data_IF_399101667120
#
_entry.id   IF_399101667120
#
_cell.length_a   1.000
_cell.length_b   1.000
_cell.length_c   1.000
_cell.angle_alpha   90.00
_cell.angle_beta   90.00
_cell.angle_gamma   90.00
#
_symmetry.space_group_name_H-M   'P 1'
#
loop_
_entity.id
_entity.type
_entity.pdbx_description
1 polymer ?
#
# COMPACT_ATOMS: atom_id res chain seq x y z
N UNK A 1 -22.40 -38.18 -8.53
CA UNK A 1 -21.76 -37.16 -7.61
C UNK A 1 -20.14 -37.19 -7.23
N UNK A 2 -20.06 -38.31 -6.51
CA UNK A 2 -19.08 -38.88 -5.65
C UNK A 2 -17.48 -38.49 -6.29
N UNK A 3 -17.24 -38.31 -7.48
CA UNK A 3 -16.09 -37.44 -8.47
C UNK A 3 -15.78 -35.98 -8.32
N UNK A 4 -16.45 -35.52 -8.04
CA UNK A 4 -16.90 -33.81 -8.17
C UNK A 4 -16.54 -33.13 -6.54
N UNK A 5 -16.69 -34.12 -5.54
CA UNK A 5 -16.41 -33.65 -4.25
C UNK A 5 -15.18 -33.19 -4.25
N UNK A 6 -14.01 -33.84 -4.36
CA UNK A 6 -12.55 -33.01 -3.81
C UNK A 6 -12.31 -31.51 -4.71
N UNK A 7 -12.78 -31.68 -6.33
CA UNK A 7 -12.48 -30.23 -6.64
C UNK A 7 -13.76 -29.06 -6.48
N UNK A 8 -14.40 -29.47 -5.48
CA UNK A 8 -15.12 -28.62 -5.69
C UNK A 8 -14.87 -28.28 -3.45
N UNK A 9 -14.47 -28.94 -2.87
CA UNK A 9 -13.52 -28.42 -1.56
C UNK A 9 -12.69 -27.87 -1.89
N UNK A 10 -11.85 -28.29 -2.43
CA UNK A 10 -10.47 -27.39 -3.06
C UNK A 10 -11.42 -25.98 -3.73
N UNK A 11 -11.73 -25.75 -4.54
CA UNK A 11 -12.53 -24.18 -5.40
C UNK A 11 -12.80 -23.63 -3.80
N UNK A 12 -14.24 -24.25 -2.94
CA UNK A 12 -14.20 -23.37 -1.93
C UNK A 12 -13.43 -22.89 -0.92
N UNK A 13 -12.47 -24.23 -0.43
CA UNK A 13 -11.45 -23.77 0.69
C UNK A 13 -10.48 -22.98 0.12
N UNK A 14 -9.77 -22.78 -1.06
CA UNK A 14 -8.92 -21.77 -1.83
C UNK A 14 -9.71 -20.10 -1.81
N UNK A 15 -11.09 -20.23 -2.37
CA UNK A 15 -11.87 -19.08 -2.57
C UNK A 15 -12.15 -18.41 -0.87
N UNK A 16 -12.81 -19.02 0.11
CA UNK A 16 -12.99 -18.75 1.33
C UNK A 16 -11.48 -18.10 2.26
N UNK A 17 -10.38 -18.87 2.06
CA UNK A 17 -9.52 -18.94 2.92
C UNK A 17 -8.72 -17.18 1.90
N UNK A 18 -8.59 -17.33 0.40
CA UNK A 18 -7.97 -16.41 -0.40
C UNK A 18 -8.74 -15.21 0.14
N UNK A 19 -9.89 -15.14 -0.10
CA UNK A 19 -10.94 -14.03 0.57
C UNK A 19 -10.75 -13.48 1.64
N UNK A 20 -10.49 -13.91 2.73
CA UNK A 20 -10.47 -13.68 3.95
C UNK A 20 -8.73 -13.01 4.56
N UNK A 21 -8.36 -13.70 3.90
CA UNK A 21 -6.51 -13.59 4.05
C UNK A 21 -5.57 -12.58 3.32
N UNK A 22 -6.53 -12.36 2.06
CA UNK A 22 -5.59 -11.83 0.45
C UNK A 22 -6.45 -10.75 0.31
N UNK A 23 -7.30 -10.47 0.88
CA UNK A 23 -8.03 -8.82 0.56
C UNK A 23 -7.32 -7.70 -0.37
N UNK A 24 -6.34 -7.26 0.25
CA UNK A 24 -5.71 -6.02 -0.34
C UNK A 24 -4.66 -6.43 -0.73
N UNK A 25 -4.05 -7.90 -0.66
CA UNK A 25 -3.19 -8.50 -2.02
C UNK A 25 -3.44 -8.67 -2.78
N UNK A 26 -4.74 -9.14 -2.99
CA UNK A 26 -5.35 -8.96 -4.74
C UNK A 26 -5.37 -7.60 -5.24
N UNK A 27 -6.11 -6.65 -4.61
CA UNK A 27 -5.89 -4.91 -4.61
C UNK A 27 -4.57 -4.36 -5.01
N UNK A 28 -3.41 -5.01 -4.64
CA UNK A 28 -2.51 -4.52 -4.89
C UNK A 28 -1.70 -5.37 -6.58
N UNK A 29 -2.06 -6.45 -6.28
CA UNK A 29 -1.39 -6.96 -7.88
C UNK A 29 -1.91 -6.30 -9.06
N UNK A 30 -3.45 -5.49 -8.97
CA UNK A 30 -3.82 -4.51 -10.05
C UNK A 30 -2.91 -2.98 -9.69
N UNK A 31 -2.51 -2.65 -8.83
CA UNK A 31 -2.07 -1.80 -8.66
C UNK A 31 -0.23 -1.68 -9.28
N UNK A 32 0.22 -3.01 -9.21
CA UNK A 32 1.75 -3.35 -9.80
C UNK A 32 1.66 -3.57 -11.27
N UNK A 33 -0.16 -3.78 -12.33
CA UNK A 33 0.11 -4.33 -13.25
C UNK A 33 -0.53 -3.81 -14.24
N UNK A 34 -0.90 -4.07 -14.93
CA UNK A 34 -0.98 -3.36 -16.63
C UNK A 34 -1.24 -4.29 -17.46
N UNK A 35 -2.81 -3.91 -18.53
CA UNK A 35 -2.97 -4.71 -19.63
C UNK A 35 -3.66 -3.57 -20.39
N UNK A 36 -3.32 -3.37 -21.73
CA UNK A 36 -3.58 -2.71 -22.86
C UNK A 36 -3.66 -3.42 -24.20
N UNK A 37 -4.58 -3.39 -24.73
CA UNK A 37 -4.92 -4.30 -25.97
C UNK A 37 -4.44 -2.93 -26.97
N UNK A 38 -3.56 -3.02 -27.15
CA UNK A 38 -2.66 -2.32 -28.07
C UNK A 38 -1.58 -2.87 -28.73
N UNK A 39 -1.27 -2.43 -30.22
CA UNK A 39 -0.33 -3.31 -30.66
C UNK A 39 0.92 -3.77 -30.54
N UNK A 40 1.50 -2.41 -29.65
CA UNK A 40 3.03 -2.42 -28.88
C UNK A 40 2.79 -2.80 -27.90
N UNK A 41 1.55 -3.02 -27.13
CA UNK A 41 1.73 -3.59 -26.17
C UNK A 41 1.38 -5.45 -26.14
N UNK A 42 1.24 -5.62 -27.35
CA UNK A 42 0.85 -7.21 -27.36
C UNK A 42 2.22 -7.45 -27.93
N UNK A 43 3.14 -6.74 -29.30
CA UNK A 43 4.31 -6.95 -29.36
C UNK A 43 5.58 -7.01 -28.05
N UNK A 44 5.49 -6.14 -27.07
CA UNK A 44 6.32 -6.48 -26.41
C UNK A 44 5.83 -7.54 -25.38
N UNK A 45 4.86 -7.96 -25.18
CA UNK A 45 4.17 -9.09 -24.43
C UNK A 45 4.83 -9.89 -24.77
N UNK A 46 4.61 -10.46 -26.41
CA UNK A 46 5.49 -11.43 -27.48
C UNK A 46 6.88 -11.91 -27.12
N UNK A 47 7.69 -10.91 -26.99
CA UNK A 47 9.01 -11.01 -26.66
C UNK A 47 9.22 -11.04 -25.46
N UNK A 48 8.40 -10.78 -24.76
CA UNK A 48 9.20 -12.02 -23.34
C UNK A 48 9.59 -12.76 -23.02
N UNK A 49 9.95 -13.44 -21.64
CA UNK A 49 10.24 -14.83 -21.72
C UNK A 49 8.89 -15.31 -21.21
N UNK A 50 8.90 -16.62 -21.95
CA UNK A 50 7.16 -17.37 -21.06
C UNK A 50 5.78 -16.41 -21.41
N UNK A 51 5.85 -16.13 -22.90
CA UNK A 51 4.55 -14.75 -23.60
C UNK A 51 3.74 -15.04 -22.97
N UNK A 52 3.08 -16.67 -23.16
CA UNK A 52 1.70 -17.05 -22.76
C UNK A 52 0.92 -16.21 -21.71
N UNK A 53 1.45 -17.16 -20.86
CA UNK A 53 1.86 -17.13 -19.22
C UNK A 53 2.02 -15.75 -18.10
N UNK A 54 2.60 -14.70 -19.06
CA UNK A 54 2.55 -13.06 -19.13
C UNK A 54 1.17 -12.86 -19.45
N UNK A 55 0.80 -12.71 -20.62
CA UNK A 55 -0.26 -11.71 -21.39
C UNK A 55 -1.53 -12.46 -20.91
N UNK A 56 -2.22 -13.43 -20.63
CA UNK A 56 -3.08 -14.37 -19.72
C UNK A 56 -3.01 -13.59 -17.79
N UNK A 57 -1.83 -13.66 -17.28
CA UNK A 57 -1.12 -12.96 -16.50
C UNK A 57 -1.96 -11.71 -16.44
N UNK A 58 -1.21 -10.48 -17.54
CA UNK A 58 -1.79 -9.70 -17.26
C UNK A 58 -2.66 -9.09 -17.58
N UNK A 59 -3.45 -9.76 -18.40
CA UNK A 59 -5.15 -9.82 -18.46
C UNK A 59 -5.57 -10.26 -17.64
N UNK A 60 -5.50 -11.11 -16.63
CA UNK A 60 -6.11 -11.11 -15.35
C UNK A 60 -5.91 -10.12 -14.40
N UNK A 61 -5.14 -9.67 -14.37
CA UNK A 61 -4.80 -8.55 -13.41
C UNK A 61 -5.53 -7.23 -13.18
N UNK A 62 -6.12 -7.05 -14.24
CA UNK A 62 -7.52 -6.04 -14.29
C UNK A 62 -8.48 -6.05 -13.43
N UNK A 63 -8.76 -7.70 -12.93
CA UNK A 63 -9.82 -7.95 -12.59
C UNK A 63 -9.73 -8.00 -11.26
N UNK A 64 -8.50 -8.34 -11.03
CA UNK A 64 -7.94 -8.27 -9.01
C UNK A 64 -8.50 -7.05 -8.52
N UNK A 65 -8.70 -5.81 -8.68
CA UNK A 65 -9.44 -4.84 -8.31
C UNK A 65 -10.28 -5.18 -7.35
N UNK A 66 -11.12 -6.19 -7.59
CA UNK A 66 -12.03 -6.66 -6.52
C UNK A 66 -11.72 -7.63 -6.02
N UNK A 67 -11.75 -8.06 -4.35
CA UNK A 67 -10.86 -8.97 -3.74
C UNK A 67 -11.52 -10.37 -4.37
N UNK A 68 -13.44 -10.09 -4.48
CA UNK A 68 -14.02 -11.62 -4.77
C UNK A 68 -13.45 -12.11 -6.05
N UNK A 69 -12.91 -11.26 -7.03
CA UNK A 69 -12.76 -11.49 -8.36
C UNK A 69 -11.27 -11.94 -8.31
N UNK A 70 -10.59 -11.77 -7.47
CA UNK A 70 -8.69 -12.30 -6.61
C UNK A 70 -9.04 -13.58 -6.85
N UNK A 71 -10.01 -13.92 -5.54
CA UNK A 71 -9.96 -14.95 -4.56
C UNK A 71 -10.68 -15.87 -5.61
N UNK A 72 -11.88 -15.47 -6.53
CA UNK A 72 -12.17 -16.91 -7.54
C UNK A 72 -11.42 -17.23 -8.96
N UNK A 73 -10.51 -16.26 -9.34
CA UNK A 73 -9.32 -16.45 -10.18
C UNK A 73 -8.42 -17.02 -9.79
N UNK A 74 -8.10 -16.44 -8.49
CA UNK A 74 -7.02 -17.65 -7.55
C UNK A 74 -7.77 -18.82 -7.29
N UNK A 75 -8.78 -19.06 -7.01
CA UNK A 75 -9.62 -20.45 -6.88
C UNK A 75 -9.60 -21.24 -8.09
N UNK A 76 -10.16 -20.91 -9.52
CA UNK A 76 -10.05 -21.14 -10.84
C UNK A 76 -8.21 -21.76 -11.10
N UNK A 77 -7.64 -21.15 -10.96
CA UNK A 77 -6.20 -21.38 -10.99
C UNK A 77 -5.38 -22.79 -10.76
N UNK A 78 -5.91 -22.77 -9.20
CA UNK A 78 -5.45 -23.78 -8.55
C UNK A 78 -6.27 -24.70 -8.38
N UNK A 79 -7.51 -24.92 -8.78
CA UNK A 79 -8.69 -25.91 -9.28
C UNK A 79 -7.86 -26.82 -10.36
N UNK A 80 -7.81 -25.66 -11.61
CA UNK A 80 -7.62 -25.77 -12.63
C UNK A 80 -6.49 -27.24 -12.49
N UNK A 81 -5.26 -26.86 -12.09
CA UNK A 81 -3.86 -27.41 -11.68
C UNK A 81 -4.63 -29.07 -10.97
N UNK A 82 -5.25 -28.75 -10.00
CA UNK A 82 -5.48 -29.88 -9.47
C UNK A 82 -6.43 -31.32 -10.26
N UNK A 83 -7.29 -30.25 -11.16
CA UNK A 83 -8.12 -31.36 -11.87
C UNK A 83 -7.32 -32.04 -13.00
N UNK A 84 -6.37 -30.92 -13.96
CA UNK A 84 -5.13 -31.54 -15.19
C UNK A 84 -4.60 -32.81 -14.52
N UNK A 85 -3.76 -32.52 -13.27
CA UNK A 85 -2.86 -33.10 -12.39
C UNK A 85 -3.54 -34.37 -11.82
N UNK A 86 -4.48 -34.58 -11.30
CA UNK A 86 -5.57 -35.93 -11.26
C UNK A 86 -5.76 -36.42 -12.80
N UNK A 87 -6.16 -35.26 -13.97
CA UNK A 87 -6.42 -36.60 -15.23
C UNK A 87 -5.38 -37.09 -15.69
N UNK A 88 -4.12 -36.67 -15.50
CA UNK A 88 -2.79 -37.12 -16.12
C UNK A 88 -2.51 -38.10 -14.96
N UNK A 89 -2.53 -38.52 -13.63
CA UNK A 89 -2.25 -39.29 -12.69
C UNK A 89 -3.18 -40.69 -13.24
N UNK A 90 -3.99 -40.08 -13.22
CA UNK A 90 -5.53 -41.31 -13.72
C UNK A 90 -4.66 -41.91 -14.39
N UNK A 91 -4.55 -41.35 -15.33
CA UNK A 91 -4.49 -41.91 -17.24
C UNK A 91 -3.19 -42.91 -16.79
N UNK A 92 -1.86 -42.74 -15.89
CA UNK A 92 -0.77 -43.57 -15.68
C UNK A 92 -1.78 -44.83 -14.96
N UNK A 93 -2.36 -44.92 -13.49
CA UNK A 93 -3.07 -45.96 -13.28
C UNK A 93 -2.50 -45.45 -11.39
N UNK A 94 -2.01 -44.30 -11.35
CA UNK A 94 -1.98 -43.73 -9.82
C UNK A 94 -2.95 -43.05 -9.21
N UNK A 95 -3.04 -43.48 -8.34
CA UNK A 95 -4.18 -42.67 -7.42
C UNK A 95 -3.49 -40.95 -7.22
N UNK A 96 -4.95 -40.61 -8.27
CA UNK A 96 -4.46 -39.36 -8.27
C UNK A 96 -5.06 -38.19 -7.45
N UNK A 97 -5.46 -38.52 -6.80
CA UNK A 97 -6.22 -37.35 -5.54
C UNK A 97 -5.61 -36.62 -4.76
N UNK A 98 -5.04 -37.39 -3.98
CA UNK A 98 -3.86 -37.05 -2.71
C UNK A 98 -2.64 -35.96 -3.46
N UNK A 99 -1.66 -36.51 -4.52
CA UNK A 99 -0.68 -35.97 -4.96
C UNK A 99 -1.01 -34.70 -5.65
N UNK A 100 -2.32 -34.84 -6.57
CA UNK A 100 -2.77 -33.45 -6.83
C UNK A 100 -3.14 -32.58 -5.70
N UNK A 101 -3.73 -32.84 -4.59
CA UNK A 101 -4.19 -31.76 -3.90
C UNK A 101 -2.98 -31.63 -3.47
N UNK A 102 -2.06 -32.03 -3.06
CA UNK A 102 -0.94 -31.71 -2.49
C UNK A 102 0.27 -30.83 -3.37
N UNK A 103 0.45 -31.09 -4.85
CA UNK A 103 1.16 -30.25 -5.75
C UNK A 103 0.46 -28.99 -5.51
N UNK A 104 -1.14 -28.79 -5.81
CA UNK A 104 -1.37 -27.90 -6.43
C UNK A 104 -2.04 -26.67 -4.90
N UNK A 105 -2.12 -27.62 -3.50
CA UNK A 105 -1.99 -26.84 -2.65
C UNK A 105 -0.53 -26.60 -2.19
N UNK A 106 0.83 -26.84 -1.98
CA UNK A 106 2.15 -26.01 -2.63
C UNK A 106 1.99 -25.00 -3.63
N UNK A 107 1.31 -25.08 -4.56
CA UNK A 107 1.66 -24.25 -5.67
C UNK A 107 0.50 -22.77 -5.10
N UNK A 108 -0.50 -23.19 -4.41
CA UNK A 108 -1.57 -22.44 -3.58
C UNK A 108 -0.31 -21.40 -2.75
N UNK A 109 -0.10 -22.10 -2.03
CA UNK A 109 1.13 -21.75 -0.74
C UNK A 109 2.29 -20.42 -1.55
N UNK A 110 2.88 -21.36 -2.42
CA UNK A 110 3.93 -20.51 -3.17
C UNK A 110 3.06 -18.97 -3.46
N UNK A 111 1.98 -18.98 -4.37
CA UNK A 111 1.10 -17.96 -4.98
C UNK A 111 0.44 -17.15 -3.96
N UNK A 112 0.16 -17.57 -2.31
CA UNK A 112 -0.02 -16.73 -1.89
C UNK A 112 1.01 -15.72 -1.29
N UNK A 113 2.13 -16.02 -1.50
CA UNK A 113 3.52 -15.20 -1.45
C UNK A 113 3.73 -14.43 -2.23
N UNK A 114 3.40 -14.66 -3.77
CA UNK A 114 3.71 -14.10 -4.79
C UNK A 114 2.53 -13.12 -5.23
N UNK A 115 3.50 -11.93 -6.03
CA UNK A 115 2.54 -10.44 -5.88
C UNK A 115 1.90 -10.60 -7.36
N UNK A 116 2.10 -11.58 -7.72
CA UNK A 116 1.65 -11.97 -9.66
C UNK A 116 0.52 -13.50 -9.31
N UNK A 117 -0.39 -13.83 -10.55
CA UNK A 117 -0.98 -14.74 -10.83
C UNK A 117 0.27 -15.37 -12.03
N UNK A 118 1.16 -14.91 -12.44
CA UNK A 118 1.65 -15.23 -13.36
C UNK A 118 2.29 -17.30 -12.91
N UNK A 119 3.24 -17.02 -11.64
CA UNK A 119 3.54 -18.68 -11.43
C UNK A 119 2.04 -19.95 -12.03
N UNK A 120 0.66 -19.53 -11.24
CA UNK A 120 -0.52 -20.06 -10.94
C UNK A 120 -0.65 -20.30 -12.98
N UNK A 121 -1.17 -19.26 -13.52
CA UNK A 121 -0.91 -19.23 -15.14
C UNK A 121 0.34 -20.15 -15.74
N UNK A 122 1.01 -20.66 -15.55
CA UNK A 122 2.81 -21.10 -16.18
C UNK A 122 2.06 -22.87 -15.62
N UNK A 123 2.01 -22.88 -14.24
CA UNK A 123 1.82 -23.82 -14.16
C UNK A 123 0.44 -24.44 -14.87
N UNK A 124 -0.35 -24.29 -14.77
CA UNK A 124 -1.85 -24.33 -15.23
C UNK A 124 -1.45 -25.02 -16.89
N UNK A 125 -0.74 -23.89 -17.52
CA UNK A 125 -0.70 -24.08 -19.07
C UNK A 125 0.71 -25.50 -19.09
N UNK A 126 1.59 -25.77 -18.64
CA UNK A 126 2.35 -26.46 -18.52
C UNK A 126 1.37 -28.27 -18.39
N UNK A 127 0.81 -27.88 -17.25
CA UNK A 127 -0.02 -29.15 -16.95
C UNK A 127 -1.37 -29.16 -18.31
N UNK A 128 -1.93 -28.65 -18.67
CA UNK A 128 -2.51 -28.87 -19.77
C UNK A 128 -2.05 -29.21 -21.02
N UNK A 129 -0.61 -28.69 -21.15
CA UNK A 129 0.30 -29.88 -21.99
C UNK A 129 0.81 -31.03 -21.79
N UNK A 130 1.06 -30.69 -20.53
CA UNK A 130 0.90 -32.61 -20.48
C UNK A 130 0.13 -33.65 -20.35
N UNK A 131 -1.02 -32.75 -20.26
CA UNK A 131 -2.69 -33.90 -20.03
C UNK A 131 -2.50 -34.03 -21.52
N UNK A 132 -2.82 -33.11 -22.56
CA UNK A 132 -2.60 -33.18 -24.03
C UNK A 132 -1.65 -34.24 -24.79
N UNK A 133 -0.78 -33.63 -23.90
CA UNK A 133 0.76 -35.08 -24.72
C UNK A 133 0.22 -36.46 -24.28
N UNK A 134 -0.31 -36.42 -22.79
CA UNK A 134 -0.91 -37.99 -22.07
C UNK A 134 -2.13 -38.50 -22.99
N UNK A 135 -2.91 -37.97 -23.91
CA UNK A 135 -3.62 -38.31 -24.88
C UNK A 135 -3.19 -38.99 -25.85
N UNK A 136 -1.99 -38.94 -26.36
CA UNK A 136 -1.03 -39.59 -27.70
C UNK A 136 -0.62 -40.66 -26.64
N UNK A 137 -0.55 -40.71 -25.84
CA UNK A 137 -0.19 -42.44 -24.60
C UNK A 137 -1.29 -43.42 -25.13
N UNK A 138 -1.30 -44.37 -25.79
CA UNK A 138 -2.47 -45.24 -25.34
C UNK A 138 -2.02 -45.90 -23.83
N UNK A 139 -2.87 -45.75 -22.89
CA UNK A 139 -2.41 -45.69 -21.27
C UNK A 139 -3.84 -46.74 -21.30
N UNK A 140 -4.23 -47.40 -21.68
CA UNK A 140 -5.30 -48.58 -21.07
C UNK A 140 -5.15 -48.86 -19.43
N UNK A 141 -4.87 -47.88 -18.72
CA UNK A 141 -5.72 -48.17 -17.07
C UNK A 141 -6.39 -46.95 -16.44
N UNK A 142 -7.64 -47.36 -16.24
CA UNK A 142 -7.84 -46.08 -15.53
C UNK A 142 -7.97 -47.04 -14.20
N UNK A 143 -7.43 -46.91 -13.51
CA UNK A 143 -7.41 -47.28 -11.82
C UNK A 143 -8.46 -46.79 -10.79
N UNK A 144 -8.88 -47.46 -10.55
CA UNK A 144 -10.49 -46.95 -9.36
C UNK A 144 -9.70 -46.71 -8.06
N UNK A 145 -10.07 -45.40 -7.71
CA UNK A 145 -9.64 -44.70 -6.82
C UNK A 145 -9.78 -45.66 -5.28
N UNK A 146 -8.61 -45.39 -4.69
CA UNK A 146 -8.62 -46.25 -3.54
C UNK A 146 -9.84 -45.17 -2.55
N UNK A 147 -10.67 -45.94 -1.35
CA UNK A 147 -11.41 -45.24 -0.21
C UNK A 147 -10.56 -44.11 0.27
N UNK A 148 -9.34 -44.86 0.96
CA UNK A 148 -8.51 -43.42 1.21
C UNK A 148 -8.07 -41.95 0.82
N UNK A 149 -8.26 -41.96 -0.77
CA UNK A 149 -7.66 -41.09 -1.45
C UNK A 149 -8.34 -39.87 -1.18
N UNK A 150 -9.86 -39.78 -0.36
CA UNK A 150 -10.48 -38.93 -0.43
C UNK A 150 -10.17 -38.36 1.01
N UNK A 151 -10.36 -38.90 1.84
CA UNK A 151 -9.80 -38.36 3.66
C UNK A 151 -8.30 -37.29 3.35
N UNK A 152 -6.93 -38.00 2.35
CA UNK A 152 -5.89 -38.18 2.55
C UNK A 152 -5.71 -36.26 1.35
N UNK A 153 -6.81 -36.33 0.59
CA UNK A 153 -6.66 -34.66 0.10
C UNK A 153 -7.87 -33.96 0.89
N UNK A 154 -7.95 -34.07 1.39
CA UNK A 154 -8.86 -33.12 2.46
C UNK A 154 -7.65 -32.54 3.25
N UNK A 155 -6.71 -33.59 3.54
CA UNK A 155 -5.99 -33.52 5.10
C UNK A 155 -5.20 -32.30 4.19
N UNK A 156 -4.55 -32.63 3.45
CA UNK A 156 -3.74 -32.10 2.16
C UNK A 156 -4.23 -30.60 1.96
N UNK A 157 -5.62 -30.12 1.98
CA UNK A 157 -5.85 -28.82 1.42
C UNK A 157 -6.04 -28.03 2.83
N UNK A 158 -6.95 -28.93 3.94
CA UNK A 158 -6.75 -27.96 4.99
C UNK A 158 -5.04 -27.75 5.46
N UNK A 159 -4.04 -28.88 5.49
CA UNK A 159 -2.95 -28.35 5.87
C UNK A 159 -2.39 -27.34 4.55
N UNK A 160 -2.39 -26.94 3.41
CA UNK A 160 -2.38 -26.21 2.73
C UNK A 160 -2.94 -24.70 3.13
N UNK A 161 -4.19 -24.57 3.39
CA UNK A 161 -4.93 -23.65 3.85
C UNK A 161 -4.42 -23.12 5.29
N UNK A 162 -4.57 -24.15 5.93
CA UNK A 162 -3.16 -23.87 7.17
C UNK A 162 -2.45 -23.02 6.94
N UNK A 163 -1.38 -23.42 6.36
CA UNK A 163 0.18 -22.56 5.58
C UNK A 163 -0.56 -21.70 5.41
N UNK A 164 -1.28 -20.97 4.45
CA UNK A 164 -1.64 -19.64 4.12
C UNK A 164 -2.61 -19.20 4.98
N UNK A 165 -3.71 -19.46 6.19
CA UNK A 165 -3.99 -18.41 6.92
C UNK A 165 -3.01 -18.26 8.22
N UNK A 166 -2.34 -18.96 8.30
CA UNK A 166 -1.52 -19.01 9.72
C UNK A 166 0.06 -18.54 9.35
N UNK A 167 0.33 -18.35 8.16
CA UNK A 167 1.78 -18.19 7.47
C UNK A 167 1.96 -16.31 7.88
N UNK A 168 2.88 -15.73 8.92
CA UNK A 168 2.88 -15.08 9.48
C UNK A 168 3.68 -13.75 8.37
N UNK A 169 4.27 -13.97 7.32
CA UNK A 169 4.61 -13.91 5.89
C UNK A 169 3.37 -13.09 5.33
N UNK A 170 2.25 -14.30 5.08
CA UNK A 170 0.84 -13.53 3.87
C UNK A 170 0.60 -12.42 5.07
N UNK A 171 0.18 -12.39 6.80
CA UNK A 171 -0.23 -11.58 7.44
C UNK A 171 0.30 -10.36 7.26
N UNK A 172 1.65 -9.99 7.30
CA UNK A 172 2.72 -8.94 6.87
C UNK A 172 2.09 -8.42 6.19
N UNK A 173 2.73 -8.96 4.91
CA UNK A 173 1.72 -8.59 3.61
C UNK A 173 0.84 -8.03 3.41
N UNK A 174 0.00 -8.48 3.95
CA UNK A 174 -1.75 -8.30 3.19
C UNK A 174 -1.63 -6.75 4.62
N UNK A 175 -1.49 -7.05 5.93
CA UNK A 175 -1.64 -5.44 6.06
C UNK A 175 -0.59 -4.31 5.68
N UNK A 176 0.17 -4.53 5.45
CA UNK A 176 1.52 -3.57 4.75
C UNK A 176 0.50 -3.15 3.30
N UNK A 177 0.04 -4.15 2.62
CA UNK A 177 -0.67 -3.92 1.52
C UNK A 177 -2.37 -2.78 1.90
N UNK A 178 -2.57 -2.87 2.93
CA UNK A 178 -4.18 -2.38 3.57
C UNK A 178 -3.60 -1.08 3.75
N UNK A 179 -2.32 -0.63 4.33
CA UNK A 179 -1.79 0.57 4.85
C UNK A 179 -1.47 1.70 3.50
N UNK A 180 -1.00 0.37 2.45
CA UNK A 180 -1.02 1.10 0.87
C UNK A 180 -1.90 1.74 0.53
N UNK A 181 -3.02 0.84 0.68
CA UNK A 181 -4.48 1.03 -0.02
C UNK A 181 -4.97 2.61 0.85
N UNK A 182 -5.51 2.35 1.94
CA UNK A 182 -5.66 3.12 2.74
C UNK A 182 -5.18 4.20 3.03
N UNK A 183 -3.98 4.85 3.12
CA UNK A 183 -2.93 5.83 2.71
C UNK A 183 -3.09 6.37 1.42
N UNK A 184 -3.15 5.63 0.19
CA UNK A 184 -3.71 5.78 -1.27
C UNK A 184 -5.09 6.66 -1.38
N UNK A 185 -5.93 5.92 -0.89
CA UNK A 185 -7.08 6.78 -0.25
C UNK A 185 -7.81 7.43 0.67
N UNK A 186 -6.74 7.80 1.64
CA UNK A 186 -6.93 9.03 2.52
C UNK A 186 -7.98 8.15 3.41
N UNK A 187 -8.10 7.04 3.39
CA UNK A 187 -8.67 6.20 4.44
C UNK A 187 -8.09 6.49 6.16
N UNK A 188 -7.95 7.69 6.80
CA UNK A 188 -7.67 7.70 8.06
C UNK A 188 -7.34 7.07 9.16
N UNK A 189 -9.04 6.64 9.85
CA UNK A 189 -9.15 5.92 10.73
C UNK A 189 -9.07 4.41 10.71
N UNK A 190 -8.90 3.64 9.58
CA UNK A 190 -9.08 2.71 9.18
C UNK A 190 -7.25 2.16 9.14
N UNK A 191 -6.09 3.15 8.81
CA UNK A 191 -4.85 3.19 8.73
C UNK A 191 -4.45 3.07 9.53
N UNK A 192 -4.86 3.60 10.50
CA UNK A 192 -4.64 4.38 12.03
C UNK A 192 -4.92 2.86 13.11
N UNK A 193 -6.27 1.96 12.94
CA UNK A 193 -6.62 1.32 13.62
C UNK A 193 -5.71 -0.37 13.05
N UNK A 194 -5.37 0.36 11.97
CA UNK A 194 -4.23 -1.39 11.59
C UNK A 194 -2.82 -0.73 11.84
N UNK A 195 -2.61 0.78 11.90
CA UNK A 195 -1.02 0.84 12.57
C UNK A 195 -0.79 1.62 14.11
N UNK A 196 -1.95 0.73 15.08
CA UNK A 196 -1.36 1.41 16.40
C UNK A 196 0.15 1.47 16.52
N UNK A 197 0.42 2.25 17.76
CA UNK A 197 1.62 2.65 18.70
C UNK A 197 2.73 1.18 18.61
N UNK A 198 2.28 0.12 19.12
CA UNK A 198 2.27 -0.82 19.26
C UNK A 198 2.69 -2.03 17.95
N UNK A 199 2.41 -1.84 16.98
CA UNK A 199 2.82 -2.25 15.58
C UNK A 199 3.89 -1.18 15.14
N UNK A 200 3.64 0.00 14.96
CA UNK A 200 4.71 0.70 14.47
C UNK A 200 6.30 0.50 15.64
N UNK A 201 6.09 0.20 16.57
CA UNK A 201 7.37 -0.49 17.17
C UNK A 201 8.03 -1.26 16.70
N UNK A 202 7.30 -2.40 16.27
CA UNK A 202 7.43 -3.72 15.36
C UNK A 202 8.05 -3.46 14.19
N UNK A 203 7.21 -2.53 13.61
CA UNK A 203 7.44 -2.67 11.91
C UNK A 203 7.52 -0.84 11.90
N UNK A 204 8.84 -0.33 11.92
CA UNK A 204 9.31 1.21 11.41
C UNK A 204 8.94 1.47 10.08
N UNK A 205 8.74 0.65 9.17
CA UNK A 205 8.50 1.26 7.86
C UNK A 205 7.04 1.43 7.68
N UNK A 206 5.96 1.55 9.21
CA UNK A 206 4.74 1.86 8.90
C UNK A 206 4.37 3.14 9.88
N UNK A 207 5.38 3.61 10.75
CA UNK A 207 5.59 4.67 10.99
C UNK A 207 4.80 5.82 10.20
N UNK A 208 5.79 6.39 9.23
CA UNK A 208 5.51 7.60 8.34
C UNK A 208 3.89 7.09 7.76
N UNK A 209 3.40 6.23 7.34
CA UNK A 209 2.11 6.27 7.29
C UNK A 209 1.31 6.67 7.75
N UNK A 210 1.62 5.95 9.31
CA UNK A 210 0.52 6.48 10.84
C UNK A 210 0.75 8.11 11.15
N UNK A 211 1.93 8.36 10.83
CA UNK A 211 2.30 9.90 10.77
C UNK A 211 1.29 10.95 9.36
N UNK A 212 1.00 10.37 8.57
CA UNK A 212 0.41 10.40 7.06
C UNK A 212 -0.77 10.75 7.60
N UNK A 213 -1.43 9.58 8.45
CA UNK A 213 -2.90 9.58 8.62
C UNK A 213 -3.14 10.58 9.84
N UNK A 214 -2.07 11.07 10.97
CA UNK A 214 -2.18 11.76 12.34
C UNK A 214 -2.36 13.23 11.02
N UNK A 215 -1.68 13.53 10.27
CA UNK A 215 -1.06 14.61 9.23
C UNK A 215 -2.98 14.88 8.65
N UNK A 216 -3.28 13.79 7.93
CA UNK A 216 -4.78 13.92 7.43
C UNK A 216 -5.80 14.05 8.54
N UNK A 217 -5.66 14.18 9.78
CA UNK A 217 -6.45 14.12 10.57
C UNK A 217 -6.31 15.45 11.35
N UNK A 218 -5.28 16.46 11.36
CA UNK A 218 -4.54 17.61 11.72
C UNK A 218 -4.45 16.95 13.67
N UNK A 219 -4.23 15.72 13.31
CA UNK A 219 -3.79 15.18 14.97
C UNK A 219 -2.47 15.01 15.47
N UNK A 220 -1.51 14.93 13.99
CA UNK A 220 0.06 15.30 14.32
C UNK A 220 0.78 15.78 15.27
N UNK A 221 0.32 17.22 15.49
CA UNK A 221 0.59 18.23 16.83
C UNK A 221 0.34 17.70 18.10
N UNK A 222 -0.16 16.65 18.35
CA UNK A 222 -0.48 16.12 19.21
C UNK A 222 -0.40 14.62 20.08
N UNK A 223 0.00 13.87 18.84
CA UNK A 223 0.12 12.40 18.83
C UNK A 223 1.48 12.15 18.13
N UNK A 224 2.05 13.04 17.63
CA UNK A 224 3.07 12.60 16.88
C UNK A 224 4.29 11.33 17.81
N UNK A 225 4.48 11.93 19.13
CA UNK A 225 5.36 11.25 20.16
C UNK A 225 4.31 10.11 20.61
N UNK A 226 3.08 9.54 20.33
CA UNK A 226 2.82 8.28 20.81
C UNK A 226 3.44 7.10 20.02
N UNK A 227 4.09 7.32 18.60
CA UNK A 227 4.97 6.77 18.02
C UNK A 227 6.20 7.14 18.12
N UNK A 228 6.79 5.97 17.61
CA UNK A 228 8.75 5.38 17.70
C UNK A 228 8.95 6.51 16.43
N UNK A 229 9.38 8.06 16.88
CA UNK A 229 9.83 8.60 16.27
C UNK A 229 11.11 9.43 16.85
N UNK A 230 12.20 9.30 15.99
CA UNK A 230 13.58 9.97 16.61
C UNK A 230 14.62 10.48 15.79
N UNK A 231 13.69 10.91 14.12
CA UNK A 231 14.72 11.53 13.31
C UNK A 231 13.31 12.34 12.30
N UNK A 232 14.03 13.00 11.25
CA UNK A 232 12.95 13.40 10.53
C UNK A 232 12.29 12.36 9.25
N UNK A 233 13.51 11.58 9.14
CA UNK A 233 13.12 10.62 8.35
C UNK A 233 11.56 9.53 8.79
N UNK A 234 12.01 9.72 9.95
CA UNK A 234 10.76 8.76 10.37
C UNK A 234 9.12 9.72 10.20
N UNK A 235 9.21 11.19 9.65
CA UNK A 235 8.05 11.28 9.50
C UNK A 235 7.94 11.63 7.77
N UNK A 236 9.34 11.69 7.11
CA UNK A 236 8.52 11.81 5.66
C UNK A 236 8.97 10.80 4.80
N UNK A 237 10.12 9.84 5.49
CA UNK A 237 10.48 8.93 4.53
C UNK A 237 11.25 8.62 3.48
N UNK A 238 12.72 9.62 3.84
CA UNK A 238 13.39 10.36 2.93
C UNK A 238 14.06 9.29 1.89
N UNK A 239 14.27 8.28 3.05
CA UNK A 239 15.09 7.01 2.51
C UNK A 239 16.53 7.12 1.77
N UNK A 240 17.29 6.39 2.17
CA UNK A 240 19.01 5.52 1.65
C UNK A 240 19.52 4.85 2.78
N UNK A 241 19.06 3.38 3.32
CA UNK A 241 20.17 2.77 4.20
C UNK A 241 20.34 1.60 2.94
N UNK A 242 19.98 1.41 2.21
CA UNK A 242 19.98 0.37 1.31
C UNK A 242 19.47 -1.43 1.55
N UNK A 243 18.01 -0.96 2.97
CA UNK A 243 17.67 -2.30 2.74
C UNK A 243 15.83 -2.14 3.02
N UNK A 244 15.37 -1.04 2.63
CA UNK A 244 14.13 -0.47 2.68
C UNK A 244 13.70 -0.93 0.73
N UNK A 245 12.19 -1.42 0.63
CA UNK A 245 11.88 -1.05 -0.52
C UNK A 245 11.89 0.40 -0.73
N UNK A 246 12.56 0.99 -1.89
CA UNK A 246 12.20 2.22 -2.75
C UNK A 246 10.88 2.53 -3.38
N UNK A 247 10.78 1.61 -3.44
CA UNK A 247 9.37 1.45 -4.10
C UNK A 247 8.58 1.81 -3.16
N UNK A 248 7.95 1.75 -1.50
CA UNK A 248 7.22 1.88 -0.56
C UNK A 248 7.37 3.55 -0.38
N UNK A 249 8.64 4.24 -0.25
CA UNK A 249 8.85 5.80 -0.19
C UNK A 249 8.29 6.52 -1.22
N UNK A 250 8.44 5.87 -2.36
CA UNK A 250 7.84 6.77 -3.68
C UNK A 250 6.50 6.94 -3.96
N UNK A 251 5.46 5.47 -3.18
CA UNK A 251 4.25 5.75 -3.19
C UNK A 251 3.54 6.41 -1.73
N UNK A 252 4.61 6.48 -0.56
CA UNK A 252 4.02 7.32 0.78
C UNK A 252 4.25 8.72 0.30
N UNK A 253 5.41 9.17 -0.48
CA UNK A 253 5.66 10.47 -1.24
C UNK A 253 4.28 11.33 -1.88
N UNK A 254 4.30 10.76 -2.76
CA UNK A 254 3.53 10.46 -3.76
C UNK A 254 1.81 10.82 -2.93
N UNK A 255 1.38 10.05 -2.04
CA UNK A 255 0.18 10.19 -1.18
C UNK A 255 0.57 11.64 -0.51
N UNK A 256 1.68 11.61 0.12
CA UNK A 256 1.64 13.14 1.05
C UNK A 256 1.87 13.77 0.64
N UNK A 257 2.44 14.39 -0.81
CA UNK A 257 2.40 15.36 -1.48
C UNK A 257 1.15 15.72 -2.14
N UNK A 258 0.40 14.80 -2.63
CA UNK A 258 -1.07 14.82 -2.84
C UNK A 258 -2.39 15.26 -1.95
N UNK A 259 -2.15 14.53 -0.63
CA UNK A 259 -2.65 15.54 0.27
C UNK A 259 -2.19 17.29 0.79
N UNK A 260 -0.63 17.27 0.95
CA UNK A 260 -0.39 18.69 0.78
C UNK A 260 -1.14 20.03 -0.62
N UNK A 261 -1.38 19.01 -1.32
CA UNK A 261 -1.67 20.00 -2.50
C UNK A 261 -0.72 20.10 -3.37
N UNK A 262 0.34 19.32 -3.38
CA UNK A 262 1.46 19.37 -4.73
C UNK A 262 1.32 18.58 -5.45
N UNK A 263 0.51 18.77 -6.34
CA UNK A 263 -0.07 18.12 -7.05
C UNK A 263 1.02 17.56 -8.14
N UNK A 264 2.19 18.55 -8.59
CA UNK A 264 3.26 18.00 -9.27
C UNK A 264 4.53 17.55 -8.74
N UNK A 265 4.41 17.31 -7.59
CA UNK A 265 5.36 16.40 -6.92
C UNK A 265 5.04 15.52 -6.77
N UNK A 266 3.37 15.23 -6.36
CA UNK A 266 3.07 13.89 -6.36
C UNK A 266 2.91 13.36 -7.55
N UNK A 267 2.41 13.86 -8.75
CA UNK A 267 3.17 13.48 -10.05
C UNK A 267 3.77 13.18 -10.45
N UNK A 268 5.05 13.80 -9.98
CA UNK A 268 6.74 13.02 -9.97
C UNK A 268 7.05 11.90 -9.54
N UNK A 269 6.33 11.83 -8.44
CA UNK A 269 6.87 10.40 -7.32
C UNK A 269 5.41 9.41 -7.67
N UNK A 270 4.68 9.52 -8.20
CA UNK A 270 3.75 8.72 -9.25
C UNK A 270 4.30 8.17 -10.49
N UNK A 271 4.76 9.14 -11.09
CA UNK A 271 5.94 8.76 -12.50
C UNK A 271 6.89 7.88 -12.21
N UNK A 272 8.25 8.59 -11.17
CA UNK A 272 8.70 7.80 -10.54
C UNK A 272 8.68 6.05 -9.91
N UNK A 273 7.81 6.38 -9.37
CA UNK A 273 6.99 5.05 -8.77
C UNK A 273 6.93 3.71 -10.29
N UNK A 274 6.13 4.63 -10.98
CA UNK A 274 5.55 3.84 -12.53
C UNK A 274 6.88 3.27 -13.01
N UNK A 275 7.76 3.87 -12.86
CA UNK A 275 9.25 3.69 -13.87
C UNK A 275 9.85 2.27 -13.41
N UNK A 276 9.47 1.97 -12.31
CA UNK A 276 9.86 0.71 -11.33
C UNK A 276 9.40 -0.63 -11.59
N UNK A 277 7.95 -0.35 -12.08
CA UNK A 277 7.31 -1.39 -12.67
C UNK A 277 7.32 -2.35 -13.63
N UNK A 278 7.33 -3.28 -13.63
CA UNK A 278 7.44 -4.43 -14.67
C UNK A 278 7.16 -3.87 -16.22
N UNK A 279 6.08 -3.18 -16.67
CA UNK A 279 5.50 -2.60 -17.68
C UNK A 279 5.70 -0.77 -17.95
N UNK A 280 6.35 -0.59 -17.26
CA UNK A 280 6.70 0.95 -16.82
C UNK A 280 5.43 2.03 -16.70
N UNK A 281 4.20 1.26 -15.98
CA UNK A 281 3.61 2.23 -15.20
C UNK A 281 2.38 0.97 -14.92
N UNK A 282 0.92 1.14 -14.37
CA UNK A 282 0.09 0.15 -13.55
C UNK A 282 -1.03 1.15 -13.95
N UNK A 283 -2.37 0.11 -13.59
CA UNK A 283 -3.71 0.84 -13.97
C UNK A 283 -3.77 2.36 -12.87
N UNK A 284 -3.19 1.90 -11.69
CA UNK A 284 -3.73 2.74 -10.24
C UNK A 284 -2.96 4.36 -10.73
N UNK A 285 -1.58 4.26 -11.22
CA UNK A 285 -0.97 5.06 -11.67
C UNK A 285 -1.64 5.92 -12.69
N UNK A 286 -1.77 5.12 -13.96
CA UNK A 286 -2.53 6.35 -14.86
C UNK A 286 -4.24 6.81 -14.36
N UNK A 287 -4.69 6.36 -13.07
CA UNK A 287 -5.90 6.96 -12.75
C UNK A 287 -5.36 7.97 -11.67
N UNK A 288 -4.29 7.98 -11.06
CA UNK A 288 -3.49 8.44 -10.49
C UNK A 288 -3.23 9.76 -11.15
N UNK A 289 -2.51 9.97 -12.13
CA UNK A 289 -2.07 10.93 -12.90
C UNK A 289 -3.62 11.55 -13.78
N UNK A 290 -4.18 10.86 -14.12
CA UNK A 290 -5.52 11.07 -14.33
C UNK A 290 -6.23 12.24 -13.99
N UNK A 291 -6.39 11.63 -12.32
CA UNK A 291 -7.16 12.80 -11.36
C UNK A 291 -6.64 13.73 -10.85
N UNK A 292 -5.07 13.78 -10.95
CA UNK A 292 -4.20 14.72 -10.25
C UNK A 292 -3.94 15.67 -11.64
N UNK A 293 -3.90 15.46 -12.87
CA UNK A 293 -4.12 16.68 -13.72
C UNK A 293 -5.60 16.94 -13.84
N UNK A 294 -6.71 16.02 -13.79
CA UNK A 294 -8.23 16.93 -13.16
C UNK A 294 -7.91 18.07 -12.63
N UNK A 295 -7.50 17.27 -11.47
CA UNK A 295 -7.84 18.66 -10.48
C UNK A 295 -6.98 19.35 -10.07
N UNK A 296 -5.76 19.70 -11.34
CA UNK A 296 -5.07 20.62 -11.92
C UNK A 296 -5.61 21.44 -12.74
N UNK A 297 -7.16 21.16 -13.49
CA UNK A 297 -7.68 22.11 -14.51
C UNK A 297 -6.56 21.60 -15.92
N UNK A 298 -5.88 20.95 -15.86
CA UNK A 298 -4.86 20.26 -16.95
C UNK A 298 -5.72 19.31 -17.40
N UNK A 299 -7.00 19.66 -18.61
CA UNK A 299 -7.61 18.31 -19.24
C UNK A 299 -7.09 17.64 -20.25
N UNK A 300 -6.54 18.45 -20.91
CA UNK A 300 -5.35 17.33 -22.16
C UNK A 300 -4.57 16.71 -21.64
N UNK A 301 -3.89 16.97 -20.63
CA UNK A 301 -2.98 15.52 -19.68
C UNK A 301 -3.77 14.59 -19.35
N UNK A 302 -4.61 15.07 -18.00
CA UNK A 302 -5.87 14.20 -17.94
C UNK A 302 -6.61 13.24 -19.01
N UNK A 303 -6.98 13.66 -19.98
CA UNK A 303 -7.54 12.96 -21.45
C UNK A 303 -6.67 11.92 -21.54
N UNK A 304 -5.05 12.45 -22.24
CA UNK A 304 -4.25 11.71 -22.22
C UNK A 304 -3.95 10.48 -21.97
N UNK A 305 -3.82 10.60 -20.60
CA UNK A 305 -4.00 9.28 -19.66
C UNK A 305 -5.22 8.52 -19.44
N UNK A 306 -6.83 9.18 -19.79
CA UNK A 306 -7.88 8.31 -19.82
C UNK A 306 -8.22 7.68 -21.10
N UNK A 307 -7.16 8.40 -22.48
CA UNK A 307 -7.34 6.98 -23.32
C UNK A 307 -6.51 6.46 -23.68
N UNK A 308 -5.17 6.13 -22.50
CA UNK A 308 -4.51 5.02 -22.49
C UNK A 308 -5.63 4.05 -21.42
N UNK A 309 -6.49 4.61 -20.65
CA UNK A 309 -6.82 3.57 -19.54
C UNK A 309 -8.43 3.20 -20.43
N UNK A 310 -8.53 3.49 -20.98
CA UNK A 310 -9.74 2.99 -22.41
C UNK A 310 -9.62 2.16 -23.34
N UNK A 311 -8.20 1.82 -23.40
CA UNK A 311 -7.52 0.27 -23.99
C UNK A 311 -7.94 -0.94 -23.08
N UNK A 312 -8.24 -0.52 -21.92
CA UNK A 312 -8.44 -1.74 -21.28
C UNK A 312 -9.90 -1.97 -20.92
N UNK A 313 -10.24 -2.75 -20.03
CA UNK A 313 -11.72 -3.69 -20.75
C UNK A 313 -12.53 -2.58 -19.02
N UNK A 314 -11.90 -2.89 -18.08
CA UNK A 314 -12.59 -2.35 -16.68
C UNK A 314 -12.27 -0.78 -16.10
N UNK A 315 -11.88 -0.11 -16.90
CA UNK A 315 -11.65 1.27 -16.19
C UNK A 315 -12.32 2.27 -16.89
N UNK A 316 -13.25 1.61 -17.68
CA UNK A 316 -14.20 2.67 -18.49
C UNK A 316 -14.90 3.70 -17.13
N UNK A 317 -15.41 3.03 -16.39
CA UNK A 317 -15.89 4.06 -15.42
C UNK A 317 -15.41 5.29 -14.74
N UNK A 318 -14.38 4.93 -14.74
CA UNK A 318 -13.25 5.83 -13.92
C UNK A 318 -13.08 7.38 -14.87
N UNK A 319 -12.92 6.44 -16.28
CA UNK A 319 -12.21 7.62 -17.78
C UNK A 319 -13.75 8.27 -17.39
N UNK A 320 -15.12 7.53 -17.64
CA UNK A 320 -16.08 8.38 -17.76
C UNK A 320 -15.94 9.99 -16.18
N UNK A 321 -16.08 8.81 -15.51
CA UNK A 321 -15.52 9.71 -14.28
C UNK A 321 -15.08 10.91 -14.56
N UNK A 322 -13.81 10.97 -14.53
CA UNK A 322 -12.71 12.23 -15.05
C UNK A 322 -13.38 13.18 -16.34
N UNK A 323 -13.84 12.77 -17.38
CA UNK A 323 -14.29 13.27 -18.18
C UNK A 323 -15.90 14.21 -18.19
N UNK A 324 -16.86 13.69 -17.03
CA UNK A 324 -17.96 14.38 -16.60
C UNK A 324 -17.34 15.48 -15.04
N UNK A 325 -15.68 15.18 -14.54
CA UNK A 325 -15.30 16.27 -13.90
C UNK A 325 -14.84 17.33 -14.73
N UNK A 326 -14.44 17.27 -15.23
CA UNK A 326 -13.89 18.81 -16.75
C UNK A 326 -14.72 18.89 -17.23
N UNK A 327 -15.92 18.27 -17.83
CA UNK A 327 -17.30 18.98 -18.54
C UNK A 327 -17.91 19.89 -17.16
N UNK A 328 -17.89 19.52 -15.85
CA UNK A 328 -18.65 20.39 -14.93
C UNK A 328 -17.88 21.60 -14.79
N UNK A 329 -16.81 21.94 -14.94
CA UNK A 329 -16.03 22.75 -14.54
C UNK A 329 -15.82 22.77 -13.19
N UNK A 330 -15.84 21.79 -12.43
CA UNK A 330 -16.06 21.23 -10.79
C UNK A 330 -14.17 21.04 -10.72
N UNK A 331 -12.76 20.83 -11.34
CA UNK A 331 -12.07 21.26 -10.88
C UNK A 331 -12.00 23.14 -11.20
N UNK A 332 -11.83 23.83 -9.89
CA UNK A 332 -11.38 25.40 -10.14
C UNK A 332 -10.10 25.26 -11.29
N UNK A 333 -10.53 25.82 -12.40
CA UNK A 333 -9.71 26.66 -12.80
C UNK A 333 -9.05 27.66 -12.10
N UNK A 334 -7.87 27.77 -11.40
CA UNK A 334 -7.15 28.05 -10.97
C UNK A 334 -6.82 29.72 -12.04
N UNK A 335 -7.73 30.56 -11.47
CA UNK A 335 -7.86 31.64 -12.37
C UNK A 335 -6.81 32.67 -12.99
N UNK A 336 -5.08 32.19 -12.23
CA UNK A 336 -4.04 32.73 -12.70
C UNK A 336 -2.89 31.49 -13.02
N UNK A 337 -2.63 31.60 -13.90
CA UNK A 337 -1.35 31.05 -14.14
C UNK A 337 -0.25 31.13 -13.14
N UNK A 338 0.00 32.04 -12.32
CA UNK A 338 0.71 32.41 -11.60
C UNK A 338 0.03 31.59 -10.20
N UNK A 339 -0.45 31.21 -10.21
CA UNK A 339 -1.41 29.79 -8.97
C UNK A 339 -1.02 28.84 -9.31
N UNK A 340 -0.50 27.89 -10.60
CA UNK A 340 -0.80 26.36 -10.08
C UNK A 340 0.76 25.76 -11.27
N UNK A 341 1.44 26.79 -11.89
CA UNK A 341 2.26 26.44 -12.66
C UNK A 341 3.98 26.84 -11.91
N UNK A 342 4.50 25.67 -11.95
CA UNK A 342 6.20 26.26 -11.61
C UNK A 342 6.40 26.72 -9.89
N UNK A 343 5.82 25.34 -8.89
CA UNK A 343 6.50 25.12 -7.79
C UNK A 343 7.47 24.46 -8.13
N UNK A 344 9.16 24.81 -8.41
CA UNK A 344 10.40 23.85 -8.38
C UNK A 344 10.27 23.80 -7.13
N UNK A 345 9.23 22.75 -6.61
CA UNK A 345 10.21 21.72 -5.17
C UNK A 345 11.52 20.58 -5.58
N UNK A 346 12.48 21.59 -6.09
CA UNK A 346 14.00 21.14 -5.84
C UNK A 346 14.52 21.06 -4.86
N UNK A 347 14.17 20.95 -3.58
CA UNK A 347 15.28 20.54 -2.35
C UNK A 347 14.69 18.71 -2.31
N UNK A 348 15.97 18.56 -1.41
CA UNK A 348 16.06 17.76 -0.91
C UNK A 348 15.74 17.80 0.95
N UNK A 349 15.57 18.76 1.15
CA UNK A 349 14.96 19.21 2.34
C UNK A 349 13.25 19.62 2.43
N UNK A 350 13.15 18.36 3.01
CA UNK A 350 11.23 19.00 3.46
C UNK A 350 10.28 19.64 3.94
N UNK A 351 11.65 20.13 4.66
CA UNK A 351 10.62 22.01 5.25
C UNK A 351 10.85 22.84 4.78
N UNK A 352 12.07 23.31 3.57
CA UNK A 352 11.69 24.24 2.70
C UNK A 352 10.71 23.90 1.81
N UNK A 353 10.14 22.90 1.20
CA UNK A 353 9.65 22.79 0.39
C UNK A 353 7.96 22.65 1.74
N UNK A 354 7.79 22.66 2.87
CA UNK A 354 6.94 22.75 3.25
C UNK A 354 6.83 24.64 3.54
N UNK A 355 7.45 25.24 3.87
CA UNK A 355 7.90 26.73 4.05
C UNK A 355 7.19 27.04 2.59
N UNK A 356 7.73 26.98 0.98
CA UNK A 356 7.40 27.31 0.26
C UNK A 356 6.05 27.41 0.49
N UNK A 357 5.52 26.22 -0.10
CA UNK A 357 3.99 25.75 0.32
C UNK A 357 2.96 26.68 0.72
N UNK A 358 3.45 26.97 2.06
CA UNK A 358 2.66 27.99 3.14
C UNK A 358 3.15 29.54 2.61
N UNK A 359 3.93 29.68 2.14
CA UNK A 359 4.72 31.21 1.62
C UNK A 359 3.77 31.42 0.24
N UNK A 360 3.25 30.43 -0.01
CA UNK A 360 2.85 30.25 -1.45
C UNK A 360 1.05 30.23 -1.65
N UNK A 361 0.51 30.29 -0.43
CA UNK A 361 -0.78 30.59 -0.29
C UNK A 361 -1.68 29.06 -0.33
N UNK A 362 -0.74 27.66 -0.27
CA UNK A 362 -1.22 26.31 -0.08
C UNK A 362 -1.57 26.37 1.65
N UNK A 363 -1.82 27.13 2.64
CA UNK A 363 -2.07 27.32 3.74
C UNK A 363 -2.98 26.19 4.38
N UNK A 364 -2.49 25.04 4.65
CA UNK A 364 -3.49 23.74 5.30
C UNK A 364 -3.06 23.55 6.67
N UNK A 365 -3.57 23.20 7.80
CA UNK A 365 -3.22 22.72 8.98
C UNK A 365 -2.27 21.33 8.86
N UNK A 366 -2.33 20.59 7.67
CA UNK A 366 -1.68 19.42 7.31
C UNK A 366 0.14 20.21 7.32
N UNK A 367 0.01 21.11 6.10
CA UNK A 367 1.53 21.60 5.74
C UNK A 367 2.07 22.36 6.97
N UNK A 368 0.99 22.92 7.59
CA UNK A 368 1.40 23.82 9.13
C UNK A 368 2.06 23.11 10.29
N UNK A 369 1.40 21.78 10.46
CA UNK A 369 1.79 21.03 11.60
C UNK A 369 2.76 20.53 10.95
N UNK A 370 2.95 19.46 9.92
CA UNK A 370 4.66 19.23 9.43
C UNK A 370 5.69 20.02 9.55
N UNK A 371 5.73 21.30 9.36
CA UNK A 371 6.64 22.15 9.41
C UNK A 371 7.08 22.52 10.47
N UNK A 372 6.24 22.42 11.55
CA UNK A 372 6.49 22.49 12.90
C UNK A 372 7.15 21.18 13.72
N UNK A 373 6.00 20.09 13.05
CA UNK A 373 7.00 18.52 13.56
C UNK A 373 8.84 18.25 13.53
N UNK A 374 8.57 18.93 11.67
CA UNK A 374 10.40 19.42 11.24
C UNK A 374 11.11 19.87 11.89
N UNK A 375 10.72 20.77 12.61
CA UNK A 375 11.56 22.24 13.50
C UNK A 375 11.48 21.47 14.35
N UNK A 376 10.64 20.89 15.54
CA UNK A 376 10.68 19.74 16.71
C UNK A 376 11.92 18.56 16.48
N UNK A 377 11.61 17.68 15.39
CA UNK A 377 12.60 17.11 15.33
C UNK A 377 14.49 17.14 14.87
N UNK A 378 14.60 18.08 14.38
CA UNK A 378 15.61 19.24 14.27
C UNK A 378 16.27 19.81 15.32
N UNK A 379 15.16 20.00 16.17
CA UNK A 379 15.34 20.97 17.42
C UNK A 379 15.99 22.25 17.21
N UNK A 380 15.32 22.53 15.79
CA UNK A 380 15.34 24.39 15.82
C UNK A 380 14.10 25.50 16.49
N UNK A 381 14.26 24.93 17.93
CA UNK A 381 13.09 26.16 18.70
C UNK A 381 13.37 27.41 17.88
N UNK A 382 14.35 28.01 18.04
CA UNK A 382 14.13 29.13 17.21
C UNK A 382 13.07 29.65 16.33
N UNK A 383 13.11 29.25 15.37
CA UNK A 383 13.02 29.06 13.84
C UNK A 383 11.20 28.39 14.32
N UNK A 384 11.10 27.50 15.05
CA UNK A 384 9.77 26.30 15.44
C UNK A 384 8.86 28.32 16.54
N UNK A 385 9.61 28.82 16.91
CA UNK A 385 8.81 30.30 17.74
C UNK A 385 8.51 31.45 16.62
N UNK A 386 9.47 31.36 15.88
CA UNK A 386 9.40 32.41 14.84
C UNK A 386 8.12 32.27 14.10
N UNK A 387 7.78 30.80 13.99
CA UNK A 387 6.47 30.53 13.01
C UNK A 387 5.52 30.52 13.57
N UNK A 388 5.63 30.07 14.88
CA UNK A 388 4.52 29.54 15.77
C UNK A 388 3.81 31.13 15.79
N UNK A 389 4.63 32.23 16.48
CA UNK A 389 4.13 33.39 16.09
C UNK A 389 3.12 33.96 15.27
N UNK A 390 3.49 33.37 14.50
CA UNK A 390 2.53 33.80 12.67
C UNK A 390 1.36 32.82 12.50
N UNK A 391 1.40 31.51 12.88
CA UNK A 391 0.83 29.97 12.80
C UNK A 391 -0.62 30.04 14.35
N UNK A 392 0.12 30.16 15.32
CA UNK A 392 -0.95 30.03 16.98
C UNK A 392 -2.09 30.95 16.31
N UNK A 393 -2.17 32.27 15.98
CA UNK A 393 -3.80 32.33 15.71
C UNK A 393 -4.87 32.14 14.60
N UNK A 394 -3.85 31.08 14.02
CA UNK A 394 -5.07 29.72 13.25
C UNK A 394 -5.24 28.78 14.32
N UNK A 395 -4.90 28.35 15.08
CA UNK A 395 -5.05 27.56 16.05
C UNK A 395 -6.24 27.88 16.92
N UNK A 396 -7.08 26.91 17.11
CA UNK A 396 -8.54 27.16 18.16
C UNK A 396 -7.65 26.38 19.48
N UNK A 397 -7.22 25.58 19.35
CA UNK A 397 -6.09 24.95 20.33
C UNK A 397 -4.84 24.88 19.76
N UNK A 398 -3.57 25.20 20.73
CA UNK A 398 -2.12 24.52 20.56
C UNK A 398 -2.43 23.47 20.97
N UNK A 399 -1.63 22.47 19.46
CA UNK A 399 -1.25 20.64 19.84
C UNK A 399 -0.44 20.56 21.21
N UNK A 400 -1.17 19.41 21.47
CA UNK A 400 -0.08 19.41 22.78
C UNK A 400 1.34 19.12 22.64
N UNK A 401 2.13 18.68 21.68
CA UNK A 401 3.41 18.63 21.66
C UNK A 401 4.32 20.07 21.03
N UNK A 402 3.24 20.95 20.36
CA UNK A 402 3.89 22.37 20.47
C UNK A 402 3.73 23.27 21.69
N UNK A 403 2.87 22.79 22.62
CA UNK A 403 2.61 23.36 24.43
C UNK A 403 4.13 23.09 24.81
N UNK A 404 4.32 21.61 24.58
CA UNK A 404 5.53 21.23 25.21
C UNK A 404 7.08 21.89 25.44
N UNK A 405 7.15 21.89 23.45
CA UNK A 405 8.30 22.86 23.24
C UNK A 405 8.13 24.12 23.19
N UNK A 406 6.93 24.70 23.73
CA UNK A 406 7.14 25.91 24.38
C UNK A 406 7.15 26.44 25.34
N UNK A 407 6.86 25.34 26.36
CA UNK A 407 7.45 25.39 27.51
C UNK A 407 9.02 25.13 27.83
N UNK A 408 9.57 23.74 27.12
CA UNK A 408 10.77 23.51 26.78
C UNK A 408 12.02 24.83 26.89
N UNK A 409 11.37 25.31 25.54
CA UNK A 409 11.92 26.36 24.98
C UNK A 409 11.77 27.74 25.95
N UNK A 410 10.87 27.92 26.81
CA UNK A 410 10.98 29.46 27.15
C UNK A 410 10.10 30.28 26.79
N UNK A 411 9.24 29.95 25.92
CA UNK A 411 8.72 31.22 25.05
C UNK A 411 6.94 31.44 25.35
N UNK A 412 7.55 32.21 26.34
CA UNK A 412 6.58 32.78 27.20
C UNK A 412 5.58 33.65 26.64
N UNK A 413 5.13 33.92 25.18
CA UNK A 413 4.13 34.75 24.55
C UNK A 413 3.03 34.07 23.97
N UNK A 414 3.08 32.64 24.58
CA UNK A 414 1.83 31.87 24.51
C UNK A 414 1.37 31.58 25.10
N UNK A 415 -0.07 31.41 25.27
CA UNK A 415 -0.82 30.27 26.78
C UNK A 415 -0.79 29.19 26.16
N UNK A 416 -0.35 28.38 27.46
CA UNK A 416 0.21 27.07 27.75
C UNK A 416 -0.99 26.36 28.61
N UNK A 417 -1.41 25.26 28.35
CA UNK A 417 -2.38 24.51 29.33
C UNK A 417 -1.56 24.50 30.55
N UNK A 418 -2.04 24.76 31.86
CA UNK A 418 -1.28 24.63 32.96
C UNK A 418 -0.90 22.85 33.34
N UNK A 419 -1.63 21.83 32.63
CA UNK A 419 -1.19 20.86 32.83
C UNK A 419 0.01 20.35 32.35
N UNK A 420 0.29 21.16 30.99
CA UNK A 420 1.38 20.31 30.40
C UNK A 420 2.59 21.35 30.91
N UNK A 421 2.89 22.54 32.01
CA UNK A 421 3.65 23.22 32.42
C UNK A 421 4.01 22.13 34.18
N UNK A 422 2.50 21.56 34.74
CA UNK A 422 2.73 20.90 35.55
C UNK A 422 3.56 19.23 35.13
N UNK A 423 3.14 19.14 34.30
CA UNK A 423 3.75 17.92 33.75
C UNK A 423 5.71 18.30 33.18
N UNK A 424 5.98 18.74 32.84
CA UNK A 424 7.27 19.77 32.75
C UNK A 424 8.05 19.52 33.95
N UNK A 425 7.27 20.73 34.98
CA UNK A 425 8.24 19.91 35.99
C UNK A 425 8.31 18.83 36.65
N UNK A 426 7.54 17.81 36.57
CA UNK A 426 6.97 16.66 37.22
C UNK A 426 8.62 15.36 35.94
N UNK A 427 8.64 15.88 35.02
CA UNK A 427 9.51 15.20 34.19
C UNK A 427 11.25 15.66 34.54
N UNK A 428 11.23 17.02 34.71
CA UNK A 428 12.73 17.48 35.22
C UNK A 428 13.11 17.23 36.45
N UNK A 429 12.01 17.07 37.88
CA UNK A 429 12.23 16.48 38.95
C UNK A 429 12.48 14.69 38.65
N UNK A 430 11.89 14.25 38.18
CA UNK A 430 12.47 12.63 37.64
C UNK A 430 13.60 12.35 37.00
N UNK A 431 13.91 12.96 36.18
CA UNK A 431 15.19 13.15 35.42
C UNK A 431 16.47 13.03 36.18
N UNK A 432 16.26 13.82 37.24
CA UNK A 432 17.74 13.85 37.92
C UNK A 432 17.67 12.42 38.62
N UNK A 433 16.38 11.53 39.04
CA UNK A 433 16.63 10.45 40.16
C UNK A 433 16.50 9.11 38.73
N UNK A 434 16.02 9.13 37.89
CA UNK A 434 15.76 8.06 37.00
C UNK A 434 16.95 7.49 35.79
N UNK A 435 17.16 6.38 35.33
CA UNK A 435 17.58 6.23 34.07
C UNK A 435 16.25 6.57 33.00
N UNK A 436 17.22 6.82 31.90
CA UNK A 436 16.29 7.47 30.35
C UNK A 436 15.22 6.47 29.80
N UNK A 437 15.73 5.19 29.69
CA UNK A 437 14.88 4.28 29.28
C UNK A 437 13.67 4.06 30.30
N UNK A 438 13.61 4.27 32.11
CA UNK A 438 12.23 4.68 32.67
C UNK A 438 11.41 5.85 32.27
N UNK A 439 12.16 7.33 31.96
CA UNK A 439 11.74 8.10 31.55
C UNK A 439 10.80 8.00 29.91
N UNK A 440 11.68 7.56 29.13
CA UNK A 440 11.09 7.19 28.10
C UNK A 440 9.25 6.51 28.00
N UNK A 441 9.08 5.41 29.33
CA UNK A 441 8.18 4.46 29.18
C UNK A 441 7.40 5.51 30.30
N UNK A 442 7.76 6.48 30.92
CA UNK A 442 6.54 6.81 31.79
C UNK A 442 6.23 8.46 31.40
N UNK A 443 6.89 8.56 30.30
CA UNK A 443 6.49 9.88 29.91
C UNK A 443 6.09 9.60 28.52
N UNK A 444 5.79 8.14 28.12
CA UNK A 444 5.41 7.97 26.52
C UNK A 444 4.53 8.61 26.04
N UNK A 445 4.23 9.37 24.51
CA UNK A 445 3.15 9.94 24.01
C UNK A 445 3.70 11.51 24.57
N UNK A 446 4.81 12.17 25.36
CA UNK A 446 4.95 13.55 25.19
C UNK A 446 6.33 13.52 24.72
N UNK A 447 6.41 14.89 24.39
CA UNK A 447 7.81 15.20 23.34
C UNK A 447 9.18 15.67 24.48
N UNK A 448 8.39 15.45 25.94
CA UNK A 448 9.94 15.74 26.62
C UNK A 448 11.18 14.85 26.51
N UNK A 449 10.75 13.55 26.44
CA UNK A 449 12.03 12.07 26.68
C UNK A 449 13.09 12.71 25.33
N UNK A 450 12.00 12.78 24.12
CA UNK A 450 12.78 13.42 22.50
C UNK A 450 13.21 14.91 23.14
N UNK A 451 13.06 16.04 23.62
CA UNK A 451 13.43 17.37 23.41
C UNK A 451 14.82 17.27 24.39
N UNK A 452 15.00 16.35 25.63
CA UNK A 452 16.47 16.20 26.80
C UNK A 452 17.08 14.94 26.13
N UNK A 453 16.77 14.47 25.16
CA UNK A 453 17.91 13.14 24.43
C UNK A 453 19.06 14.01 23.41
N UNK A 454 20.29 13.37 23.61
CA UNK A 454 21.40 14.21 23.19
C UNK A 454 21.03 13.95 21.83
#
# INVERSE_FOLDING_TARGET
MKKAIAPILMFATVLLASLLCMRYTFVCQEYEGLFLNTPDWWARAWAQQLPVSGIISDFLTQFYRDPLYGAIITAVLITGVFLLLRGILCRFGLSGNAIAAFASGALWVFVAHSSTSKPAVFVLLLMAAAWLLSLLFKIKQLRKERKADLPLSSVMLVAAAACVVLSPAVMRAENFNRVKVDALYGIWDDLLATVPPEEAEKNAELTPFALLALSGKGELGDKMFTYPVFEQNDLDMEAYDGKGEYYTSLLFKACLYQYLGCYNEAIHNYFQWSTQLRQGTSFVVLRRLAELYCLQGNYDLMEKYCRILDKSLLNGAYVRHFRAMATKGTAQQPTSVQDRAAMPVISHDPLYNLVLLQSSGFDTRMSADRMLCTLILKKDFIRFGSIMEVLAPAYEHIPLHFQEVMVFAGLRSFDVDAAVVERYSAFVSDMMDMPQERLFQLYKGSAFPFLFSE
#
